data_IF_305484527858
#
_entry.id   IF_305484527858
#
_cell.length_a   1.000
_cell.length_b   1.000
_cell.length_c   1.000
_cell.angle_alpha   90.00
_cell.angle_beta   90.00
_cell.angle_gamma   90.00
#
_symmetry.space_group_name_H-M   'P 1'
#
loop_
_entity.id
_entity.type
_entity.pdbx_description
1 polymer ?
#
# COMPACT_ATOMS: atom_id res chain seq x y z
N UNK A 1 -7.89 -42.45 -36.31
CA UNK A 1 -7.07 -41.08 -36.52
C UNK A 1 -6.97 -39.84 -35.52
N UNK A 2 -7.12 -40.23 -34.31
CA UNK A 2 -7.48 -38.96 -33.09
C UNK A 2 -6.64 -37.67 -33.36
N UNK A 3 -7.41 -36.75 -33.49
CA UNK A 3 -7.10 -35.20 -33.99
C UNK A 3 -6.31 -34.75 -32.74
N UNK A 4 -4.87 -34.41 -33.47
CA UNK A 4 -4.49 -33.81 -32.74
C UNK A 4 -4.86 -32.40 -31.78
N UNK A 5 -4.29 -32.90 -30.45
CA UNK A 5 -4.88 -31.17 -29.56
C UNK A 5 -4.32 -30.04 -30.00
N UNK A 6 -5.05 -28.67 -30.22
CA UNK A 6 -4.50 -27.55 -30.88
C UNK A 6 -3.99 -26.77 -29.18
N UNK A 7 -2.97 -26.84 -29.39
CA UNK A 7 -1.84 -26.18 -28.39
C UNK A 7 -2.24 -24.46 -28.66
N UNK A 8 -2.70 -24.07 -27.33
CA UNK A 8 -3.32 -22.67 -27.42
C UNK A 8 -2.07 -22.36 -26.75
N UNK A 9 -2.16 -21.21 -28.12
CA UNK A 9 -0.80 -20.19 -28.52
C UNK A 9 -1.27 -19.17 -26.98
N UNK A 10 0.13 -19.15 -26.23
CA UNK A 10 0.11 -17.79 -25.06
C UNK A 10 0.07 -16.91 -26.19
N UNK A 11 -0.72 -15.59 -25.74
CA UNK A 11 -0.60 -14.19 -26.05
C UNK A 11 -0.01 -13.59 -25.50
N UNK A 12 1.11 -12.42 -25.91
CA UNK A 12 2.23 -11.96 -25.13
C UNK A 12 1.93 -11.03 -23.98
N UNK A 13 2.61 -11.21 -22.98
CA UNK A 13 1.86 -10.44 -21.82
C UNK A 13 1.55 -8.81 -21.69
N UNK A 14 0.40 -8.27 -21.93
CA UNK A 14 -0.24 -7.16 -21.49
C UNK A 14 -0.76 -7.43 -19.53
N UNK A 15 0.10 -6.52 -19.16
CA UNK A 15 -0.56 -6.08 -17.32
C UNK A 15 -1.67 -6.76 -17.19
N UNK A 16 -1.91 -8.33 -16.97
CA UNK A 16 -2.44 -8.30 -16.33
C UNK A 16 -2.56 -8.44 -14.59
N UNK A 17 -3.45 -7.59 -13.79
CA UNK A 17 -3.62 -6.80 -12.28
C UNK A 17 -4.23 -8.53 -12.17
N UNK A 18 -3.16 -9.42 -11.37
CA UNK A 18 -3.71 -10.19 -10.76
C UNK A 18 -3.99 -10.37 -9.04
N UNK A 19 -5.48 -10.81 -8.22
CA UNK A 19 -5.88 -10.46 -7.37
C UNK A 19 -4.92 -10.13 -5.98
N UNK A 20 -3.56 -10.59 -5.96
CA UNK A 20 -2.52 -10.92 -5.61
C UNK A 20 -1.89 -9.95 -5.35
N UNK A 21 -1.46 -8.54 -6.37
CA UNK A 21 -0.63 -7.34 -5.88
C UNK A 21 -1.69 -6.41 -5.70
N UNK A 22 -0.29 -5.52 -5.08
CA UNK A 22 -0.58 -4.02 -4.29
C UNK A 22 -0.13 -3.36 -5.35
N UNK A 23 -1.02 -2.04 -5.84
CA UNK A 23 -0.67 -1.25 -6.47
C UNK A 23 0.18 -0.39 -6.03
N UNK A 24 1.09 0.04 -6.11
CA UNK A 24 2.52 1.22 -5.98
C UNK A 24 2.96 2.28 -6.58
N UNK A 25 3.01 3.63 -6.33
CA UNK A 25 3.35 4.72 -7.23
C UNK A 25 5.12 5.26 -6.75
N UNK A 26 5.70 5.57 -7.57
CA UNK A 26 6.96 6.46 -7.11
C UNK A 26 6.74 7.92 -7.55
N UNK A 27 6.46 8.57 -6.90
CA UNK A 27 6.16 10.26 -7.39
C UNK A 27 7.46 10.52 -7.92
N UNK A 28 7.09 11.33 -8.62
CA UNK A 28 8.04 12.65 -9.52
C UNK A 28 8.48 13.57 -8.57
N UNK A 29 9.61 14.51 -9.41
CA UNK A 29 10.04 15.33 -8.83
C UNK A 29 10.00 16.66 -8.50
N UNK A 30 8.71 16.80 -9.18
CA UNK A 30 7.46 18.72 -9.45
C UNK A 30 6.78 18.64 -8.24
N UNK A 31 6.70 19.61 -7.45
CA UNK A 31 6.57 20.21 -6.45
C UNK A 31 5.25 19.49 -5.51
N UNK A 32 5.36 18.38 -5.32
CA UNK A 32 4.16 18.04 -4.18
C UNK A 32 5.11 17.99 -3.17
N UNK A 33 4.07 18.15 -1.88
CA UNK A 33 4.80 18.32 -0.86
C UNK A 33 5.27 16.70 0.53
N UNK A 34 5.75 15.82 -0.31
CA UNK A 34 5.86 14.61 -0.20
C UNK A 34 7.53 13.91 -1.00
N UNK A 35 8.18 13.56 0.34
CA UNK A 35 9.74 13.65 0.12
C UNK A 35 9.83 12.79 -1.75
N UNK A 36 10.40 13.93 -3.02
CA UNK A 36 10.31 12.79 -4.15
C UNK A 36 11.32 11.96 -4.46
N UNK A 37 10.38 10.93 -4.93
CA UNK A 37 11.61 9.73 -5.18
C UNK A 37 10.86 8.88 -4.17
N UNK A 38 10.03 8.91 -3.19
CA UNK A 38 9.59 7.37 -2.16
C UNK A 38 8.44 7.06 -3.11
N UNK A 39 8.27 5.87 -2.59
CA UNK A 39 7.12 4.66 -2.85
C UNK A 39 6.15 4.79 -1.99
N UNK A 40 4.61 5.15 -2.59
CA UNK A 40 3.71 5.31 -1.85
C UNK A 40 2.69 4.44 -2.64
N UNK A 41 1.50 4.22 -1.79
CA UNK A 41 0.00 3.96 -2.24
C UNK A 41 -0.67 5.32 -2.73
N UNK A 42 -1.34 5.05 -4.16
CA UNK A 42 -2.21 6.27 -4.75
C UNK A 42 -3.09 7.42 -3.68
N UNK A 43 -3.08 8.98 -3.15
CA UNK A 43 -3.77 9.32 -2.21
C UNK A 43 -3.12 10.27 -2.32
N UNK A 44 -3.95 11.26 -0.76
CA UNK A 44 -3.64 12.69 -1.06
C UNK A 44 -4.21 13.04 0.09
N UNK A 45 -4.57 14.49 0.10
CA UNK A 45 -4.98 15.72 1.45
C UNK A 45 -6.66 15.15 1.32
N UNK A 46 -7.40 15.44 1.83
CA UNK A 46 -8.85 15.64 1.88
C UNK A 46 -8.88 16.89 1.44
N UNK A 47 -9.79 16.97 0.78
CA UNK A 47 -10.69 18.39 0.22
C UNK A 47 -12.03 18.82 1.01
N UNK A 48 -12.44 20.13 0.95
CA UNK A 48 -14.10 20.34 1.62
C UNK A 48 -14.73 19.88 0.27
N UNK A 49 -14.33 19.45 -0.44
CA UNK A 49 -15.63 18.69 -1.71
C UNK A 49 -15.90 17.23 -1.54
N UNK A 50 -14.67 16.50 -0.42
CA UNK A 50 -15.04 15.38 -0.94
C UNK A 50 -16.00 14.64 0.62
N UNK A 51 -17.10 14.06 0.64
CA UNK A 51 -17.85 13.37 1.30
C UNK A 51 -17.40 12.64 2.66
N UNK A 52 -16.13 12.05 2.36
CA UNK A 52 -15.38 11.41 3.34
C UNK A 52 -13.75 10.85 2.97
N UNK A 53 -13.39 10.11 3.81
CA UNK A 53 -11.85 9.90 3.43
C UNK A 53 -11.73 8.82 2.13
N UNK A 54 -13.19 8.38 1.66
CA UNK A 54 -13.15 7.10 0.93
C UNK A 54 -13.38 8.05 -0.66
N UNK A 55 -13.72 9.04 -0.24
CA UNK A 55 -14.38 9.85 -1.45
C UNK A 55 -12.98 10.55 -1.97
N UNK A 56 -11.93 11.17 -0.96
CA UNK A 56 -10.52 11.13 -0.64
C UNK A 56 -9.33 10.01 -1.46
N UNK A 57 -9.59 9.07 -0.72
CA UNK A 57 -9.44 8.22 -1.57
C UNK A 57 -9.05 8.00 -3.33
N UNK A 58 -10.55 7.95 -3.63
CA UNK A 58 -10.74 7.58 -5.15
C UNK A 58 -10.43 8.72 -5.77
N UNK A 59 -11.08 10.20 -5.47
CA UNK A 59 -10.88 11.27 -6.27
C UNK A 59 -8.87 11.23 -6.56
N UNK A 60 -8.12 11.25 -5.33
CA UNK A 60 -6.59 11.55 -5.97
C UNK A 60 -6.54 9.78 -6.60
N UNK A 61 -6.54 8.68 -6.59
CA UNK A 61 -5.88 7.70 -7.33
C UNK A 61 -6.62 7.66 -8.62
N UNK A 62 -7.69 8.51 -8.76
CA UNK A 62 -8.60 9.02 -10.41
C UNK A 62 -7.21 10.14 -10.79
N UNK A 63 -7.12 11.03 -10.26
CA UNK A 63 -5.94 11.76 -10.40
C UNK A 63 -4.58 11.72 -10.86
N UNK A 64 -4.34 10.21 -9.92
CA UNK A 64 -2.92 10.18 -9.35
C UNK A 64 -2.81 9.31 -11.02
N UNK A 65 -3.58 8.13 -11.30
CA UNK A 65 -3.29 7.01 -12.04
C UNK A 65 -4.74 6.93 -13.16
N UNK A 66 -5.82 7.77 -13.16
CA UNK A 66 -6.77 7.40 -13.73
C UNK A 66 -7.76 6.50 -13.59
N UNK A 67 -7.84 5.84 -12.42
CA UNK A 67 -8.49 4.74 -11.30
C UNK A 67 -9.87 5.36 -11.11
N UNK A 68 -11.07 4.87 -12.53
CA UNK A 68 -12.43 5.52 -12.50
C UNK A 68 -12.98 4.81 -11.39
N UNK A 69 -13.86 5.23 -10.74
CA UNK A 69 -14.65 4.88 -9.89
C UNK A 69 -15.51 3.43 -9.40
N UNK A 70 -15.74 3.61 -11.17
CA UNK A 70 -16.72 2.36 -11.47
C UNK A 70 -15.50 0.72 -11.61
N UNK A 71 -14.20 0.98 -11.63
CA UNK A 71 -13.17 0.37 -11.82
C UNK A 71 -12.64 -0.49 -9.88
N UNK A 72 -13.19 0.47 -9.31
CA UNK A 72 -12.49 -0.16 -7.80
C UNK A 72 -13.90 -0.61 -7.03
N UNK A 73 -13.68 -1.54 -6.39
CA UNK A 73 -14.83 -2.21 -5.14
C UNK A 73 -14.20 -1.71 -4.07
N UNK A 74 -14.14 -0.96 -3.52
CA UNK A 74 -14.11 -0.41 -1.87
C UNK A 74 -14.07 -1.16 -0.89
N UNK A 75 -13.23 -2.67 -0.21
CA UNK A 75 -14.08 -3.33 0.76
C UNK A 75 -13.97 -2.42 2.20
N UNK A 76 -13.20 -1.92 2.26
CA UNK A 76 -12.96 -1.72 3.81
C UNK A 76 -12.31 -0.33 4.38
N UNK A 77 -12.17 -0.09 5.22
CA UNK A 77 -10.82 1.24 5.23
C UNK A 77 -10.70 0.25 6.70
N UNK A 78 -9.02 0.57 6.57
CA UNK A 78 -8.31 -0.03 8.33
C UNK A 78 -8.21 1.24 9.01
N UNK A 79 -7.23 0.51 10.53
CA UNK A 79 -7.20 1.70 11.38
C UNK A 79 -6.52 2.95 11.19
N UNK A 80 -7.49 3.90 11.26
CA UNK A 80 -6.00 5.25 11.05
C UNK A 80 -5.11 5.16 11.46
N UNK A 81 -3.58 5.51 10.87
CA UNK A 81 -2.23 5.88 11.12
C UNK A 81 -2.07 6.97 11.66
N UNK A 82 -1.34 7.21 13.25
CA UNK A 82 -1.30 8.93 13.70
C UNK A 82 0.24 9.11 12.99
N UNK A 83 0.38 9.86 12.04
CA UNK A 83 1.67 10.06 11.55
C UNK A 83 2.18 10.99 12.51
N UNK A 84 1.69 12.15 12.78
CA UNK A 84 2.40 13.29 13.92
C UNK A 84 1.12 13.66 14.91
N UNK A 85 1.25 14.78 15.79
CA UNK A 85 0.16 15.08 16.37
C UNK A 85 -1.18 15.65 15.81
N UNK A 86 -0.66 16.22 14.34
CA UNK A 86 -2.29 16.68 14.13
C UNK A 86 -2.42 16.02 12.82
N UNK A 87 -1.47 14.75 12.09
CA UNK A 87 -1.93 14.10 10.83
C UNK A 87 -2.07 12.85 11.27
N UNK A 88 -3.44 12.49 10.49
CA UNK A 88 -4.31 10.75 10.54
C UNK A 88 -3.78 10.27 9.18
N UNK A 89 -3.40 9.14 8.80
CA UNK A 89 -3.75 8.73 7.15
C UNK A 89 -4.72 7.59 7.93
N UNK A 90 -6.07 7.69 6.66
CA UNK A 90 -7.01 6.22 6.73
C UNK A 90 -6.42 5.49 5.66
N UNK A 91 -6.46 4.52 5.47
CA UNK A 91 -5.79 3.47 4.56
C UNK A 91 -7.38 2.85 3.79
N UNK A 92 -7.77 3.04 2.41
CA UNK A 92 -8.82 2.48 1.85
C UNK A 92 -8.18 1.57 1.37
N UNK A 93 -8.68 0.22 1.08
CA UNK A 93 -8.72 -0.91 0.68
C UNK A 93 -9.26 -1.50 -0.48
N UNK A 94 -9.13 -1.51 -1.42
CA UNK A 94 -10.29 -1.84 -2.75
C UNK A 94 -9.72 -2.79 -3.82
N UNK A 95 -10.73 -3.83 -4.27
CA UNK A 95 -10.27 -4.52 -5.40
C UNK A 95 -10.52 -4.13 -6.60
N UNK A 96 -9.55 -3.75 -7.60
CA UNK A 96 -9.40 -3.02 -9.07
C UNK A 96 -9.63 -3.97 -10.16
N UNK A 97 -10.89 -3.73 -10.96
CA UNK A 97 -11.13 -4.24 -12.19
C UNK A 97 -9.78 -4.93 -13.02
N UNK A 98 -9.57 -6.13 -13.56
CA UNK A 98 -8.60 -6.54 -14.65
C UNK A 98 -8.73 -5.80 -15.70
N UNK A 99 -9.31 -5.01 -16.43
CA UNK A 99 -9.24 -4.48 -17.39
C UNK A 99 -8.52 -3.01 -17.24
N UNK A 100 -8.57 -2.71 -15.66
CA UNK A 100 -7.90 -1.41 -15.67
C UNK A 100 -6.51 -1.22 -16.05
N UNK A 101 -6.03 -0.23 -16.31
CA UNK A 101 -4.95 0.12 -17.18
C UNK A 101 -4.39 1.45 -16.59
N UNK A 102 -3.39 1.75 -15.60
CA UNK A 102 -3.02 2.51 -15.01
C UNK A 102 -2.50 3.90 -16.24
N UNK A 103 -3.09 5.21 -15.96
CA UNK A 103 -2.74 6.60 -16.87
C UNK A 103 -1.80 7.41 -15.87
N UNK A 104 -0.57 6.94 -15.40
CA UNK A 104 0.08 7.82 -14.47
C UNK A 104 -0.37 9.46 -15.10
N UNK A 105 -0.67 10.47 -13.94
CA UNK A 105 -0.39 11.56 -14.27
C UNK A 105 1.48 12.28 -13.87
N UNK A 106 1.54 12.75 -15.33
CA UNK A 106 3.43 12.82 -15.27
C UNK A 106 4.06 14.01 -13.92
N UNK A 107 2.99 14.65 -14.23
CA UNK A 107 2.90 15.43 -12.96
C UNK A 107 3.33 16.01 -11.38
N UNK A 108 2.85 14.60 -11.52
CA UNK A 108 3.14 13.75 -9.67
C UNK A 108 3.21 12.14 -9.72
N UNK A 109 3.10 11.45 -10.44
CA UNK A 109 3.70 9.72 -10.66
C UNK A 109 4.93 10.08 -11.27
N UNK A 110 6.00 9.02 -11.18
CA UNK A 110 6.69 8.85 -11.85
C UNK A 110 6.97 7.52 -13.08
N UNK A 111 6.22 6.46 -11.92
CA UNK A 111 5.85 4.93 -12.55
C UNK A 111 5.12 4.40 -11.67
N UNK A 112 4.30 3.55 -12.06
CA UNK A 112 3.51 2.79 -11.81
C UNK A 112 3.71 1.20 -11.73
N UNK A 113 3.77 0.44 -10.68
CA UNK A 113 4.19 -1.32 -10.69
C UNK A 113 3.45 -1.67 -9.57
N UNK A 114 3.21 -2.85 -9.78
CA UNK A 114 2.98 -3.77 -8.76
C UNK A 114 3.84 -4.90 -8.24
N UNK A 115 3.39 -4.91 -6.73
CA UNK A 115 3.97 -6.05 -6.03
C UNK A 115 3.41 -7.12 -5.75
N UNK A 116 3.94 -8.80 -5.80
CA UNK A 116 3.12 -9.67 -5.37
C UNK A 116 3.03 -9.56 -4.06
N UNK A 117 1.80 -9.92 -3.41
CA UNK A 117 0.73 -9.22 -1.79
C UNK A 117 1.67 -10.34 -1.22
N UNK A 118 2.29 -11.71 -1.47
CA UNK A 118 3.40 -12.72 -0.32
C UNK A 118 4.53 -12.18 -0.45
N UNK A 119 5.58 -11.24 -1.34
CA UNK A 119 6.32 -10.54 -1.52
C UNK A 119 6.48 -9.87 -0.22
N UNK A 120 5.45 -9.38 0.37
CA UNK A 120 5.43 -8.37 1.79
C UNK A 120 5.46 -9.79 3.01
N UNK A 121 5.59 -10.97 2.94
CA UNK A 121 5.17 -11.99 3.94
C UNK A 121 6.79 -12.97 3.95
N UNK A 122 7.16 -12.74 2.67
CA UNK A 122 8.21 -13.70 2.20
C UNK A 122 9.72 -12.95 1.17
N UNK A 123 9.81 -12.03 2.06
CA UNK A 123 10.74 -11.14 0.83
C UNK A 123 12.08 -11.65 0.37
N UNK A 124 12.61 -11.54 -0.55
CA UNK A 124 13.92 -12.36 -1.19
C UNK A 124 15.16 -11.18 -1.03
N UNK A 125 14.58 -9.55 -0.33
CA UNK A 125 15.34 -8.55 0.01
C UNK A 125 14.96 -7.11 0.71
N UNK A 126 15.14 -7.95 1.99
CA UNK A 126 14.33 -6.86 3.30
C UNK A 126 15.40 -6.63 4.54
N UNK A 127 15.41 -5.23 5.11
CA UNK A 127 15.78 -4.72 6.73
C UNK A 127 15.13 -4.45 7.10
N UNK A 128 15.65 -4.34 8.40
CA UNK A 128 14.02 -3.58 9.09
C UNK A 128 15.39 -2.90 10.37
N UNK A 129 14.77 -1.52 10.44
CA UNK A 129 15.17 -0.71 11.69
C UNK A 129 13.85 -0.63 13.00
N UNK A 130 14.55 -0.35 14.00
CA UNK A 130 13.78 -0.21 15.50
C UNK A 130 14.03 1.16 15.54
N UNK A 131 13.16 1.96 15.48
CA UNK A 131 12.91 3.06 16.45
C UNK A 131 12.17 3.13 17.48
N UNK A 132 12.90 4.26 18.78
CA UNK A 132 12.28 4.24 20.17
C UNK A 132 11.62 5.94 19.53
N UNK A 133 10.85 6.03 19.93
CA UNK A 133 10.32 7.71 19.97
C UNK A 133 9.01 7.94 20.92
N UNK A 134 9.22 8.76 21.74
CA UNK A 134 8.17 8.95 23.08
C UNK A 134 7.90 8.15 23.84
N UNK A 135 9.39 7.16 23.96
CA UNK A 135 8.67 5.67 25.17
C UNK A 135 8.01 4.67 23.95
N UNK A 136 7.77 4.81 22.68
CA UNK A 136 7.44 3.79 21.94
C UNK A 136 8.42 3.12 21.04
N UNK A 137 8.26 1.35 20.97
CA UNK A 137 8.80 1.11 19.68
C UNK A 137 8.13 0.97 18.56
N UNK A 138 8.77 1.31 17.47
CA UNK A 138 8.13 1.17 16.36
C UNK A 138 9.33 0.13 15.23
N UNK A 139 9.02 -0.63 14.43
CA UNK A 139 9.64 -0.93 13.03
C UNK A 139 9.68 -0.67 12.48
N UNK A 140 10.54 0.02 11.42
CA UNK A 140 10.49 0.86 10.19
C UNK A 140 10.91 -0.68 9.19
N UNK A 141 10.18 -1.32 8.16
CA UNK A 141 9.77 -2.01 7.37
C UNK A 141 10.41 -1.44 6.36
N UNK A 142 11.85 -1.97 5.46
CA UNK A 142 12.26 -1.71 4.07
C UNK A 142 12.65 -2.97 3.17
N UNK A 143 11.88 -2.82 2.65
CA UNK A 143 11.51 -3.69 1.18
C UNK A 143 12.65 -3.30 0.23
N UNK A 144 13.40 -4.66 -0.89
CA UNK A 144 13.81 -3.58 -1.99
C UNK A 144 13.23 -4.68 -2.75
N UNK A 145 12.34 -4.41 -4.46
CA UNK A 145 11.51 -5.31 -4.97
C UNK A 145 12.27 -5.43 -6.13
N UNK A 146 12.46 -6.22 -7.08
CA UNK A 146 13.07 -6.21 -8.43
C UNK A 146 11.94 -6.40 -8.90
N UNK A 147 11.29 -5.41 -10.13
CA UNK A 147 10.28 -6.15 -11.27
C UNK A 147 11.23 -7.16 -12.32
N UNK A 148 10.34 -8.23 -12.12
CA UNK A 148 11.03 -9.37 -13.36
C UNK A 148 10.72 -8.89 -14.57
N UNK A 149 9.69 -8.36 -15.15
CA UNK A 149 9.53 -7.97 -16.66
C UNK A 149 10.49 -6.95 -16.99
N UNK A 150 11.02 -5.56 -16.08
CA UNK A 150 12.21 -4.64 -16.24
C UNK A 150 13.21 -4.34 -16.22
N UNK A 151 13.24 -5.39 -14.81
CA UNK A 151 14.43 -5.56 -13.90
C UNK A 151 14.68 -4.23 -13.13
N UNK A 152 13.87 -3.54 -12.90
CA UNK A 152 13.93 -1.92 -11.86
C UNK A 152 14.10 -2.30 -10.60
N UNK A 153 14.89 -1.98 -9.81
CA UNK A 153 14.03 -2.01 -8.49
C UNK A 153 14.12 -1.14 -7.52
N UNK A 154 13.16 -1.21 -7.06
CA UNK A 154 12.14 -0.22 -5.92
C UNK A 154 12.36 -0.42 -4.45
N UNK A 155 12.74 0.81 -3.57
CA UNK A 155 12.89 0.75 -2.33
C UNK A 155 11.10 0.98 -1.81
N UNK A 156 10.69 0.02 -0.87
CA UNK A 156 8.99 0.42 -0.24
C UNK A 156 9.50 -0.09 1.59
N UNK A 157 9.24 1.06 2.00
CA UNK A 157 9.96 1.31 3.24
C UNK A 157 8.65 2.22 3.87
N UNK A 158 9.02 2.03 5.40
CA UNK A 158 7.98 3.24 6.29
C UNK A 158 6.39 2.95 5.89
N UNK A 159 5.71 3.55 6.26
CA UNK A 159 4.31 3.29 6.42
C UNK A 159 3.62 2.47 5.32
N UNK A 160 3.97 3.16 4.03
CA UNK A 160 3.56 2.29 2.65
C UNK A 160 3.97 0.57 2.98
N UNK A 161 5.18 0.16 3.35
CA UNK A 161 6.08 -0.81 3.50
C UNK A 161 4.68 -1.55 4.89
N UNK A 162 4.52 -0.69 5.79
CA UNK A 162 3.72 -1.15 6.78
C UNK A 162 2.47 -1.78 6.56
N UNK A 163 2.03 -0.72 5.73
CA UNK A 163 0.29 -1.22 5.23
C UNK A 163 0.11 -2.36 4.60
N UNK A 164 1.27 -2.41 3.31
CA UNK A 164 1.51 -3.54 2.31
C UNK A 164 1.76 -4.93 3.59
N UNK A 165 2.78 -5.08 4.30
CA UNK A 165 2.58 -5.95 5.40
C UNK A 165 1.02 -6.39 5.77
N UNK A 166 0.80 -5.58 6.61
CA UNK A 166 -0.70 -5.57 7.47
C UNK A 166 -1.85 -6.08 6.36
N UNK A 167 -2.01 -5.98 5.39
CA UNK A 167 -2.71 -5.96 4.19
C UNK A 167 -2.57 -7.41 3.70
N UNK A 168 -1.34 -8.10 3.48
CA UNK A 168 -0.62 -9.01 3.17
C UNK A 168 -1.14 -10.22 4.54
N UNK A 169 -0.77 -10.12 5.60
CA UNK A 169 -1.75 -10.85 7.17
C UNK A 169 -2.87 -11.04 6.75
N UNK A 170 -3.54 -10.22 6.83
CA UNK A 170 -4.89 -10.46 6.52
C UNK A 170 -5.62 -11.15 5.38
N UNK A 171 -4.58 -10.87 4.29
CA UNK A 171 -5.56 -11.67 2.93
C UNK A 171 -5.27 -13.10 3.01
N UNK A 172 -3.42 -12.89 3.19
CA UNK A 172 -3.05 -14.40 2.84
C UNK A 172 -3.26 -15.37 4.13
N UNK A 173 -3.67 -14.59 5.74
CA UNK A 173 -3.19 -15.46 7.27
C UNK A 173 -1.85 -15.98 7.19
N UNK A 174 -0.76 -15.80 6.71
CA UNK A 174 0.23 -16.69 6.28
C UNK A 174 1.23 -15.68 7.77
N UNK A 175 2.29 -16.01 8.32
CA UNK A 175 3.24 -15.50 8.87
C UNK A 175 4.39 -14.95 8.31
N UNK A 176 4.69 -13.75 8.37
CA UNK A 176 6.24 -13.25 7.73
C UNK A 176 7.31 -13.99 8.32
N UNK A 177 8.27 -14.16 7.28
CA UNK A 177 9.76 -14.18 8.03
C UNK A 177 10.57 -13.70 9.01
N UNK A 178 9.93 -12.52 9.14
CA UNK A 178 10.93 -11.56 9.84
C UNK A 178 9.76 -11.00 11.11
N UNK A 179 10.03 -9.76 12.24
CA UNK A 179 9.36 -9.26 13.35
C UNK A 179 8.30 -8.39 12.62
N UNK A 180 7.29 -8.25 12.71
CA UNK A 180 6.23 -7.31 13.17
C UNK A 180 5.95 -7.07 14.51
N UNK A 181 5.36 -5.98 14.17
CA UNK A 181 4.53 -5.03 15.64
C UNK A 181 3.32 -5.23 15.76
N UNK A 182 2.70 -6.04 14.43
CA UNK A 182 1.25 -6.08 15.36
C UNK A 182 0.73 -7.75 15.95
N UNK A 183 -0.15 -7.84 16.67
CA UNK A 183 -0.29 -9.19 17.40
C UNK A 183 -0.82 -9.89 16.04
N UNK A 184 -0.33 -11.11 15.76
CA UNK A 184 -0.44 -12.27 14.99
C UNK A 184 -1.91 -12.72 15.35
N UNK A 185 -2.14 -12.91 16.31
CA UNK A 185 -3.41 -13.85 16.97
C UNK A 185 -5.14 -13.01 17.16
N UNK A 186 -4.71 -11.23 16.64
CA UNK A 186 -5.65 -10.03 16.63
C UNK A 186 -5.35 -9.14 16.03
N UNK A 187 -5.22 -9.16 14.98
CA UNK A 187 -4.92 -7.84 14.26
C UNK A 187 -5.54 -6.83 13.92
N UNK A 188 -7.04 -6.49 14.13
CA UNK A 188 -7.59 -5.72 14.36
C UNK A 188 -7.77 -4.76 15.50
N UNK A 189 -8.01 -5.31 16.35
CA UNK A 189 -8.34 -5.16 18.02
C UNK A 189 -7.09 -4.85 18.01
N UNK A 190 -5.79 -5.69 18.64
CA UNK A 190 -4.83 -4.76 18.93
C UNK A 190 -4.34 -3.69 18.53
N UNK A 191 -4.41 -3.45 16.65
CA UNK A 191 -4.37 -1.79 15.81
C UNK A 191 -4.96 -0.90 16.58
N UNK A 192 -6.41 -0.97 16.81
CA UNK A 192 -7.22 -0.30 16.99
C UNK A 192 -6.53 0.44 18.58
N UNK A 193 -6.40 -0.41 20.09
CA UNK A 193 -6.20 0.06 20.98
C UNK A 193 -4.45 0.28 20.34
N UNK A 194 -3.89 0.19 20.48
CA UNK A 194 -2.43 0.61 19.78
C UNK A 194 -2.97 2.32 19.15
N UNK A 195 -4.21 2.72 18.31
CA UNK A 195 -3.95 3.68 17.47
C UNK A 195 -4.89 4.44 19.22
N UNK A 196 -5.79 4.06 19.51
CA UNK A 196 -6.49 4.37 20.74
C UNK A 196 -5.24 5.20 21.86
N UNK A 197 -4.16 4.63 21.97
CA UNK A 197 -2.84 4.46 23.29
C UNK A 197 -1.99 6.00 23.10
N UNK A 198 -1.96 6.02 21.46
CA UNK A 198 -1.51 7.10 20.43
C UNK A 198 -2.49 7.92 20.47
N UNK A 199 -3.38 8.03 20.38
CA UNK A 199 -4.05 9.37 20.50
C UNK A 199 -4.97 10.04 21.36
N UNK A 200 -4.96 9.25 22.84
CA UNK A 200 -5.30 9.85 23.74
C UNK A 200 -3.57 10.72 24.19
N UNK A 201 -3.35 11.92 24.20
CA UNK A 201 -2.03 12.14 25.39
C UNK A 201 -2.28 11.93 26.76
N UNK A 202 -1.32 11.19 27.26
CA UNK A 202 -1.09 11.57 28.15
C UNK A 202 -1.56 12.72 29.13
N UNK A 203 -2.54 13.21 30.56
CA UNK A 203 -3.21 14.31 31.32
C UNK A 203 -1.79 15.23 30.99
N UNK A 204 -1.66 16.03 30.63
CA UNK A 204 -1.12 17.67 30.99
C UNK A 204 -0.56 17.36 32.45
N UNK A 205 0.40 17.19 32.84
CA UNK A 205 1.08 17.64 34.07
C UNK A 205 0.82 18.93 34.47
N UNK A 206 -0.28 19.63 34.80
CA UNK A 206 -0.79 21.02 35.33
C UNK A 206 0.39 21.06 36.65
#
# INVERSE_FOLDING_TARGET
MPGRPETLEESPAGNKLSRNNVTTLSSGDSQLRRSPGEVCFPGGKCETTDADDVATALREAQEEVGLCPHQVEVVCRLVPYLFDTNTFITPVVGFIDHNFQAQPNPDEVKKVFLVPLDYFLHPHAYHQNHLTQSGHHFIIHCFEYTNPEDGVTYYIKGLTAKFAVFVALIILGEKPTFEVEFNLNDLTSSSEETFLKLYKPAPSKL
#
